data_IF_799609042404
#
_entry.id   IF_799609042404
#
_cell.length_a   1.000
_cell.length_b   1.000
_cell.length_c   1.000
_cell.angle_alpha   90.00
_cell.angle_beta   90.00
_cell.angle_gamma   90.00
#
_symmetry.space_group_name_H-M   'P 1'
#
loop_
_entity.id
_entity.type
_entity.pdbx_description
1 polymer ?
#
# COMPACT_ATOMS: atom_id res chain seq x y z
N UNK A 1 33.61 1.52 -12.37
CA UNK A 1 32.66 0.49 -13.32
C UNK A 1 33.17 -0.72 -12.39
N UNK A 2 33.78 -1.55 -12.28
CA UNK A 2 33.99 -2.57 -11.91
C UNK A 2 33.10 -2.79 -10.84
N UNK A 3 33.92 -1.74 -9.94
CA UNK A 3 33.10 -2.03 -8.07
C UNK A 3 31.34 -2.09 -8.31
N UNK A 4 31.01 -1.01 -8.94
CA UNK A 4 29.78 -0.42 -9.14
C UNK A 4 28.78 -1.56 -10.11
N UNK A 5 29.39 -2.22 -10.92
CA UNK A 5 28.87 -3.85 -11.54
C UNK A 5 28.89 -4.77 -10.59
N UNK A 6 29.96 -5.06 -9.76
CA UNK A 6 30.06 -6.34 -8.40
C UNK A 6 29.02 -6.41 -7.46
N UNK A 7 28.65 -4.92 -6.50
CA UNK A 7 27.43 -4.59 -5.81
C UNK A 7 25.88 -4.78 -6.76
N UNK A 8 25.78 -4.62 -7.73
CA UNK A 8 24.80 -4.81 -8.61
C UNK A 8 24.68 -6.50 -8.63
N UNK A 9 25.73 -7.18 -9.19
CA UNK A 9 25.59 -8.62 -9.05
C UNK A 9 25.39 -9.38 -8.07
N UNK A 10 26.11 -8.41 -6.53
CA UNK A 10 25.67 -8.84 -5.36
C UNK A 10 24.35 -8.75 -4.79
N UNK A 11 23.62 -7.94 -5.11
CA UNK A 11 22.18 -7.70 -4.72
C UNK A 11 21.12 -8.67 -5.43
N UNK A 12 21.75 -8.80 -6.81
CA UNK A 12 20.94 -9.58 -7.74
C UNK A 12 20.69 -11.38 -7.35
N UNK A 13 22.05 -11.64 -6.78
CA UNK A 13 22.33 -13.19 -6.05
C UNK A 13 22.11 -13.46 -4.88
N UNK A 14 22.14 -11.86 -4.23
CA UNK A 14 22.03 -12.64 -2.68
C UNK A 14 20.76 -13.59 -2.01
N UNK A 15 19.78 -13.48 -3.15
CA UNK A 15 18.31 -13.96 -2.69
C UNK A 15 18.66 -15.35 -3.71
N UNK A 16 19.64 -16.15 -4.21
CA UNK A 16 19.49 -17.08 -4.69
C UNK A 16 20.98 -18.13 -4.01
N UNK A 17 20.78 -19.13 -3.27
CA UNK A 17 21.66 -19.95 -2.31
C UNK A 17 23.20 -20.11 -4.11
N UNK A 18 24.35 -20.00 -3.03
CA UNK A 18 25.33 -20.56 -3.92
C UNK A 18 25.26 -20.70 -5.56
N UNK A 19 26.17 -19.48 -5.95
CA UNK A 19 26.33 -19.79 -7.14
C UNK A 19 27.72 -19.31 -7.16
N UNK A 20 28.69 -20.37 -7.51
CA UNK A 20 29.88 -20.31 -7.59
C UNK A 20 30.36 -19.41 -8.57
N UNK A 21 30.88 -18.37 -8.76
CA UNK A 21 31.22 -17.40 -9.75
C UNK A 21 32.42 -17.94 -10.50
N UNK A 22 32.41 -18.57 -11.65
CA UNK A 22 33.07 -18.95 -12.74
C UNK A 22 33.76 -17.49 -13.58
N UNK A 23 34.75 -17.06 -13.12
CA UNK A 23 35.78 -16.06 -13.52
C UNK A 23 35.50 -15.83 -15.27
N UNK A 24 35.44 -17.09 -16.23
CA UNK A 24 35.23 -17.16 -17.49
C UNK A 24 33.72 -16.53 -17.65
N UNK A 25 33.04 -16.30 -17.01
CA UNK A 25 31.32 -15.90 -17.21
C UNK A 25 31.19 -14.31 -16.82
N UNK A 26 32.46 -13.45 -16.18
CA UNK A 26 32.93 -12.65 -16.46
C UNK A 26 33.46 -12.11 -17.47
N UNK A 27 34.05 -12.27 -18.15
CA UNK A 27 34.44 -12.46 -19.98
C UNK A 27 33.47 -12.64 -21.13
N UNK A 28 32.14 -12.87 -20.63
CA UNK A 28 31.66 -12.81 -21.36
C UNK A 28 31.05 -11.71 -21.45
N UNK A 29 30.86 -10.78 -22.70
CA UNK A 29 30.19 -9.76 -22.83
C UNK A 29 28.72 -9.50 -22.81
N UNK A 30 27.84 -10.72 -23.46
CA UNK A 30 26.78 -11.30 -23.64
C UNK A 30 26.09 -11.42 -22.31
N UNK A 31 26.86 -12.03 -21.28
CA UNK A 31 26.49 -12.51 -19.78
C UNK A 31 26.43 -10.81 -19.41
N UNK A 32 27.37 -10.27 -19.31
CA UNK A 32 27.43 -8.93 -18.83
C UNK A 32 26.56 -7.93 -19.14
N UNK A 33 26.26 -8.49 -20.34
CA UNK A 33 25.02 -7.19 -21.20
C UNK A 33 23.60 -7.84 -20.71
N UNK A 34 23.54 -8.66 -20.84
CA UNK A 34 21.97 -9.10 -19.89
C UNK A 34 21.92 -9.59 -18.41
N UNK A 35 23.18 -8.89 -17.78
CA UNK A 35 23.30 -8.37 -16.41
C UNK A 35 22.85 -6.85 -16.25
N UNK A 36 23.45 -6.29 -17.13
CA UNK A 36 23.25 -4.98 -17.62
C UNK A 36 21.92 -4.73 -17.49
N UNK A 37 21.81 -4.79 -18.87
CA UNK A 37 20.18 -4.74 -19.05
C UNK A 37 18.88 -5.35 -18.02
N UNK A 38 19.27 -6.35 -17.49
CA UNK A 38 18.41 -6.73 -15.95
C UNK A 38 18.64 -5.71 -14.89
N UNK A 39 19.96 -5.05 -14.54
CA UNK A 39 19.65 -3.92 -13.95
C UNK A 39 19.15 -2.40 -14.36
N UNK A 40 19.41 -2.48 -15.73
CA UNK A 40 18.92 -1.62 -16.10
C UNK A 40 17.12 -1.55 -15.84
N UNK A 41 16.96 -2.73 -16.13
CA UNK A 41 15.14 -3.11 -16.21
C UNK A 41 14.62 -2.60 -14.42
N UNK A 42 15.59 -3.25 -13.97
CA UNK A 42 15.06 -3.29 -12.24
C UNK A 42 15.29 -1.63 -11.38
N UNK A 43 16.17 -0.79 -12.34
CA UNK A 43 16.81 0.55 -11.77
C UNK A 43 15.73 1.38 -12.73
N UNK A 44 15.08 0.76 -13.69
CA UNK A 44 14.02 1.59 -14.41
C UNK A 44 12.42 1.13 -14.42
N UNK A 45 11.87 0.43 -12.80
CA UNK A 45 11.46 0.41 -12.03
C UNK A 45 11.15 2.19 -12.13
N UNK A 46 10.17 2.53 -12.77
CA UNK A 46 9.81 3.81 -12.60
C UNK A 46 9.84 4.23 -11.07
N UNK A 47 10.58 5.52 -10.93
CA UNK A 47 10.37 5.49 -9.65
C UNK A 47 8.99 6.53 -9.63
N UNK A 48 7.80 5.88 -9.49
CA UNK A 48 6.56 6.40 -8.88
C UNK A 48 7.47 6.76 -7.64
N UNK A 49 7.14 8.12 -7.93
CA UNK A 49 7.20 9.00 -6.66
C UNK A 49 6.13 8.66 -5.84
N UNK A 50 6.90 8.05 -4.40
CA UNK A 50 6.19 7.22 -3.70
C UNK A 50 4.84 9.15 -3.14
N UNK A 51 3.80 8.38 -3.84
CA UNK A 51 2.96 9.30 -2.87
C UNK A 51 2.51 9.52 -1.52
N UNK A 52 3.59 9.00 -0.59
CA UNK A 52 3.82 9.35 0.39
C UNK A 52 4.86 10.14 1.10
N UNK A 53 5.47 10.22 -0.22
CA UNK A 53 7.19 11.24 -0.40
C UNK A 53 5.86 12.77 -0.40
N UNK A 54 5.20 12.70 -1.65
CA UNK A 54 4.73 13.96 -2.12
C UNK A 54 3.92 14.40 -0.90
N UNK A 55 2.97 13.40 -0.22
CA UNK A 55 1.84 13.80 0.60
C UNK A 55 2.45 13.28 1.93
N UNK A 56 3.02 14.64 2.68
CA UNK A 56 3.11 14.05 4.47
C UNK A 56 2.02 13.96 5.11
N UNK A 57 2.39 13.07 5.95
CA UNK A 57 1.30 13.20 6.84
C UNK A 57 1.57 14.40 7.90
N UNK A 58 0.24 15.33 7.95
CA UNK A 58 0.73 16.42 8.51
C UNK A 58 -0.70 16.11 9.84
N UNK A 59 -2.07 15.78 9.60
CA UNK A 59 -3.01 15.80 10.61
C UNK A 59 -2.88 15.11 11.78
N UNK A 60 -2.45 15.18 12.72
CA UNK A 60 -2.51 14.56 14.11
C UNK A 60 -3.53 13.90 14.49
N UNK A 61 -3.71 13.11 14.59
CA UNK A 61 -5.31 11.90 15.29
C UNK A 61 -5.12 12.37 16.67
N UNK A 62 -6.22 11.85 17.58
CA UNK A 62 -6.31 11.90 18.79
C UNK A 62 -5.78 10.87 19.60
N UNK A 63 -5.08 9.65 19.17
CA UNK A 63 -4.42 8.78 19.45
C UNK A 63 -3.18 8.76 18.98
N UNK A 64 -2.56 10.32 19.14
CA UNK A 64 -1.04 10.71 18.52
C UNK A 64 -0.42 10.07 17.38
N UNK A 65 -1.25 9.15 16.59
CA UNK A 65 -0.44 9.12 15.17
C UNK A 65 -0.62 10.20 14.08
N UNK A 66 -0.16 10.55 12.83
CA UNK A 66 -0.47 11.37 11.73
C UNK A 66 -0.65 10.74 10.26
N UNK A 67 -1.73 11.76 9.84
CA UNK A 67 -2.26 11.17 8.74
C UNK A 67 -2.44 11.87 7.66
N UNK A 68 -2.71 11.88 6.21
CA UNK A 68 -2.19 12.73 5.40
C UNK A 68 -3.59 13.72 4.66
N UNK A 69 -4.63 13.25 5.07
CA UNK A 69 -6.06 13.83 4.83
C UNK A 69 -7.17 14.60 6.10
N UNK A 70 -7.86 15.33 5.72
CA UNK A 70 -8.60 15.72 6.99
C UNK A 70 -9.52 14.36 6.94
N UNK A 71 -10.30 13.91 5.81
CA UNK A 71 -11.03 12.78 6.09
C UNK A 71 -10.29 11.88 6.82
N UNK A 72 -8.81 11.04 6.55
CA UNK A 72 -8.40 10.16 7.35
C UNK A 72 -8.42 10.27 8.62
N UNK A 73 -8.36 11.98 9.24
CA UNK A 73 -8.25 12.40 10.45
C UNK A 73 -10.01 11.83 11.42
N UNK A 74 -11.04 12.31 10.54
CA UNK A 74 -11.99 12.15 10.90
C UNK A 74 -12.46 10.52 11.25
N UNK A 75 -12.06 9.98 10.09
CA UNK A 75 -12.14 8.18 10.36
C UNK A 75 -11.17 7.91 11.72
N UNK A 76 -9.64 8.09 11.38
CA UNK A 76 -8.98 7.58 12.66
C UNK A 76 -9.35 8.01 14.27
N UNK A 77 -10.11 9.89 13.89
CA UNK A 77 -10.81 9.76 15.59
C UNK A 77 -11.58 8.94 15.56
N UNK A 78 -12.54 9.15 14.52
CA UNK A 78 -13.65 8.16 14.84
C UNK A 78 -13.73 6.64 15.32
N UNK A 79 -12.64 6.46 14.58
CA UNK A 79 -12.28 4.90 14.78
C UNK A 79 -11.69 4.72 16.36
N UNK A 80 -11.00 5.70 17.01
CA UNK A 80 -10.07 5.81 18.38
C UNK A 80 -11.36 6.16 19.21
N UNK A 81 -12.28 6.85 19.15
CA UNK A 81 -13.32 7.14 19.88
C UNK A 81 -14.62 6.07 20.43
N UNK A 82 -14.88 4.90 19.16
CA UNK A 82 -15.29 3.90 19.37
C UNK A 82 -14.24 2.34 20.36
N UNK A 83 -13.35 2.57 20.07
CA UNK A 83 -12.39 1.84 20.66
C UNK A 83 -12.24 0.42 20.21
N UNK A 84 -11.87 1.02 18.49
CA UNK A 84 -11.93 0.02 17.60
C UNK A 84 -10.10 0.45 17.60
N UNK A 85 -9.23 -0.82 17.35
CA UNK A 85 -8.23 -0.98 17.30
C UNK A 85 -7.86 -1.00 15.53
N UNK A 86 -7.16 -0.48 15.03
CA UNK A 86 -6.56 0.08 13.18
C UNK A 86 -5.16 -0.19 12.78
N UNK A 87 -5.27 -0.23 12.17
CA UNK A 87 -3.73 0.18 11.50
C UNK A 87 -3.89 1.38 10.11
N UNK A 88 -2.98 1.97 10.54
CA UNK A 88 -2.75 3.06 9.32
C UNK A 88 -2.34 3.14 8.44
N UNK A 89 -2.60 2.84 6.78
CA UNK A 89 -1.42 2.86 5.60
C UNK A 89 -0.98 1.33 5.65
N UNK A 90 -1.48 0.41 5.62
CA UNK A 90 -1.32 -1.34 6.38
C UNK A 90 -1.04 -1.56 4.69
N UNK A 91 0.03 -2.63 4.38
CA UNK A 91 0.14 -3.20 3.33
C UNK A 91 -0.60 -4.12 3.52
N UNK A 92 -1.59 -4.44 1.64
CA UNK A 92 -2.50 -5.19 2.22
C UNK A 92 -1.58 -6.40 1.50
N UNK A 93 -1.86 -7.98 2.21
CA UNK A 93 -1.35 -9.34 2.07
C UNK A 93 -1.41 -9.96 0.53
N UNK A 94 -1.41 -9.62 0.09
CA UNK A 94 -1.78 -9.21 -1.45
C UNK A 94 -0.12 -9.65 -2.32
N UNK A 95 -0.12 -10.31 -3.53
CA UNK A 95 0.86 -10.12 -4.58
C UNK A 95 1.12 -8.80 -4.60
N UNK A 96 -0.17 -7.79 -5.55
CA UNK A 96 0.17 -6.78 -6.07
C UNK A 96 0.77 -5.66 -4.59
N UNK A 97 1.36 -4.76 -5.16
CA UNK A 97 2.17 -3.51 -4.09
C UNK A 97 1.10 -2.86 -3.63
N UNK A 98 0.12 -3.05 -2.80
CA UNK A 98 -1.18 -2.15 -2.46
C UNK A 98 -1.14 -2.14 -0.97
N UNK A 99 -1.81 -0.80 -0.68
CA UNK A 99 -1.85 -0.25 0.78
C UNK A 99 -3.21 0.30 0.72
N UNK A 100 -4.13 -0.26 1.97
CA UNK A 100 -5.21 0.44 2.11
C UNK A 100 -4.91 1.59 3.13
N UNK A 101 -5.94 2.87 3.12
CA UNK A 101 -5.86 3.67 4.40
C UNK A 101 -5.82 3.07 5.94
N UNK A 102 -6.99 2.30 6.35
CA UNK A 102 -6.75 1.50 7.14
C UNK A 102 -7.39 0.04 7.51
N UNK A 103 -6.62 -0.54 8.22
CA UNK A 103 -7.14 -2.01 8.42
C UNK A 103 -7.70 -2.00 9.96
N UNK A 104 -8.79 -2.91 10.11
CA UNK A 104 -9.46 -3.56 11.23
C UNK A 104 -8.91 -4.79 11.72
N UNK A 105 -8.10 -4.85 12.26
CA UNK A 105 -7.70 -6.87 12.41
C UNK A 105 -9.04 -7.29 13.34
N UNK A 106 -9.79 -7.50 13.54
CA UNK A 106 -11.31 -7.43 14.37
C UNK A 106 -11.72 -7.61 12.73
N UNK A 107 -12.21 -9.03 12.13
CA UNK A 107 -13.48 -8.91 10.85
C UNK A 107 -12.30 -8.29 9.86
N UNK A 108 -10.72 -8.56 10.02
CA UNK A 108 -9.89 -8.08 9.41
C UNK A 108 -10.64 -7.47 7.87
N UNK A 109 -10.60 -6.06 8.23
CA UNK A 109 -11.68 -5.02 7.20
C UNK A 109 -10.21 -4.30 6.70
N UNK A 110 -10.45 -4.01 5.69
CA UNK A 110 -9.71 -3.15 5.14
C UNK A 110 -11.06 -1.65 4.56
N UNK A 111 -10.35 -0.47 4.72
CA UNK A 111 -11.15 0.71 4.47
C UNK A 111 -10.54 1.48 3.77
N UNK A 112 -11.16 1.80 2.87
CA UNK A 112 -10.46 3.21 1.46
C UNK A 112 -11.56 4.81 1.84
N UNK A 113 -10.83 5.69 1.68
CA UNK A 113 -11.75 7.30 1.23
C UNK A 113 -11.39 7.21 0.05
N UNK A 114 -12.47 7.56 -0.15
CA UNK A 114 -12.46 8.22 -1.96
C UNK A 114 -13.14 9.33 -2.21
N UNK A 115 -12.09 10.30 -2.66
CA UNK A 115 -12.26 11.80 -1.73
C UNK A 115 -12.20 12.84 -3.24
N UNK A 116 -11.78 11.99 -4.26
CA UNK A 116 -12.08 12.76 -5.75
C UNK A 116 -12.23 11.87 -6.55
N UNK A 117 -13.87 12.42 -6.97
CA UNK A 117 -14.63 12.00 -7.89
C UNK A 117 -14.16 12.74 -9.53
N UNK A 118 -13.73 13.98 -9.53
CA UNK A 118 -13.69 14.61 -10.76
C UNK A 118 -11.82 14.11 -11.73
N UNK A 119 -11.33 13.30 -11.07
CA UNK A 119 -10.16 12.74 -12.13
C UNK A 119 -10.64 11.65 -12.24
N UNK A 120 -10.36 11.14 -13.78
CA UNK A 120 -10.82 10.12 -14.73
C UNK A 120 -9.51 9.02 -14.17
N UNK A 121 -8.24 9.76 -14.01
CA UNK A 121 -6.78 8.57 -13.64
C UNK A 121 -7.11 8.38 -12.38
N UNK A 122 -7.61 9.07 -11.49
CA UNK A 122 -8.21 8.71 -9.99
C UNK A 122 -9.12 7.50 -9.75
N UNK A 123 -10.46 7.73 -10.52
CA UNK A 123 -11.51 6.57 -10.79
C UNK A 123 -10.78 5.31 -11.15
N UNK A 124 -10.28 5.09 -12.50
CA UNK A 124 -9.30 3.87 -12.49
C UNK A 124 -8.43 3.62 -11.55
N UNK A 125 -7.84 4.04 -10.74
CA UNK A 125 -6.73 3.75 -9.80
C UNK A 125 -7.83 2.87 -8.56
N UNK A 126 -8.64 3.66 -8.52
CA UNK A 126 -10.15 3.44 -7.85
C UNK A 126 -10.35 2.01 -8.15
N UNK A 127 -10.83 1.66 -9.10
CA UNK A 127 -11.86 0.68 -9.89
C UNK A 127 -10.38 -0.59 -9.60
N UNK A 128 -9.74 -0.19 -10.27
CA UNK A 128 -8.37 -1.32 -9.96
C UNK A 128 -8.35 -1.82 -8.35
N UNK A 129 -8.03 -0.77 -7.69
CA UNK A 129 -7.96 -1.21 -6.11
C UNK A 129 -9.14 -1.55 -6.09
N UNK A 130 -10.37 -1.68 -6.18
CA UNK A 130 -11.90 -2.16 -5.65
C UNK A 130 -11.83 -3.78 -6.47
N UNK A 131 -11.14 -3.81 -7.68
CA UNK A 131 -11.27 -4.92 -8.07
C UNK A 131 -9.92 -6.31 -7.29
N UNK A 132 -8.93 -5.83 -7.09
CA UNK A 132 -8.12 -6.27 -6.24
C UNK A 132 -8.52 -6.94 -4.77
N UNK A 133 -9.28 -5.75 -4.23
CA UNK A 133 -9.93 -6.28 -2.95
C UNK A 133 -11.79 -7.88 -3.59
N UNK A 134 -11.95 -7.67 -4.22
CA UNK A 134 -12.84 -8.54 -4.86
C UNK A 134 -12.04 -9.78 -5.47
N UNK A 135 -11.00 -9.83 -5.98
CA UNK A 135 -10.37 -10.94 -6.42
C UNK A 135 -9.73 -11.81 -5.79
N UNK A 136 -9.54 -11.20 -4.54
CA UNK A 136 -8.54 -11.71 -3.41
C UNK A 136 -10.00 -11.66 -2.21
N UNK A 137 -11.17 -11.34 -2.17
CA UNK A 137 -11.93 -11.71 -1.60
C UNK A 137 -11.80 -11.07 0.09
N UNK A 138 -11.53 -10.18 0.26
CA UNK A 138 -10.74 -9.42 1.13
C UNK A 138 -12.04 -8.42 1.42
N UNK A 139 -12.59 -8.27 3.08
CA UNK A 139 -13.62 -7.31 3.35
C UNK A 139 -12.79 -5.89 3.41
N UNK A 140 -13.82 -5.46 2.18
CA UNK A 140 -13.83 -3.86 1.97
C UNK A 140 -14.87 -2.72 2.42
N UNK A 141 -14.65 -1.48 3.09
CA UNK A 141 -15.41 -0.82 3.76
C UNK A 141 -14.88 0.78 2.51
N UNK A 142 -15.48 1.05 1.98
CA UNK A 142 -15.57 2.03 1.06
C UNK A 142 -16.27 3.70 1.84
N UNK A 143 -15.67 4.69 1.70
CA UNK A 143 -15.89 5.95 2.68
C UNK A 143 -15.61 7.20 1.71
N UNK A 144 -16.79 7.94 1.05
CA UNK A 144 -16.47 8.92 0.31
C UNK A 144 -17.11 9.94 0.74
N UNK A 145 -16.98 11.46 -0.13
CA UNK A 145 -17.27 12.58 0.32
C UNK A 145 -18.89 12.56 1.08
N UNK A 146 -19.81 11.86 0.50
CA UNK A 146 -21.28 11.62 1.23
C UNK A 146 -21.29 10.78 3.05
N UNK A 147 -20.81 9.88 2.63
CA UNK A 147 -20.69 9.21 3.70
C UNK A 147 -19.88 8.97 4.88
N UNK A 148 -18.57 10.02 4.72
CA UNK A 148 -17.87 10.82 5.51
C UNK A 148 -18.46 11.73 6.70
N UNK A 149 -19.50 12.65 6.24
CA UNK A 149 -20.45 13.45 7.07
C UNK A 149 -21.63 12.64 7.58
N UNK A 150 -21.62 11.48 7.52
CA UNK A 150 -22.41 10.57 8.28
C UNK A 150 -21.74 9.08 8.90
N UNK A 151 -20.42 9.63 9.17
CA UNK A 151 -19.66 8.52 9.40
C UNK A 151 -20.13 7.93 10.97
N UNK A 152 -20.70 8.28 11.68
CA UNK A 152 -21.50 8.00 13.12
C UNK A 152 -22.82 6.99 12.96
N UNK A 153 -23.42 7.41 11.35
CA UNK A 153 -24.48 5.86 11.16
C UNK A 153 -24.17 5.21 10.09
N UNK A 154 -22.88 5.52 9.71
CA UNK A 154 -22.69 4.60 8.57
C UNK A 154 -21.55 3.38 9.08
N UNK A 155 -20.20 4.11 9.28
CA UNK A 155 -19.75 2.87 9.58
C UNK A 155 -20.05 1.65 10.65
N UNK A 156 -20.49 1.82 11.48
CA UNK A 156 -21.23 0.92 12.66
C UNK A 156 -21.98 -0.39 11.89
N UNK A 157 -23.28 0.41 10.57
CA UNK A 157 -23.36 -0.99 9.73
C UNK A 157 -22.79 -1.23 8.70
N UNK A 158 -22.06 -0.97 8.28
CA UNK A 158 -20.71 -1.20 8.11
C UNK A 158 -19.55 -2.70 8.61
N UNK A 159 -20.07 -1.95 9.35
CA UNK A 159 -18.97 -2.79 10.36
C UNK A 159 -19.77 -4.15 10.95
N UNK A 160 -20.83 -4.30 11.35
CA UNK A 160 -21.52 -4.80 11.65
C UNK A 160 -22.01 -6.59 11.03
N UNK A 161 -22.03 -5.75 9.82
CA UNK A 161 -21.90 -6.84 8.49
C UNK A 161 -20.47 -7.85 8.58
N UNK A 162 -19.65 -7.62 9.31
CA UNK A 162 -18.38 -8.17 9.14
C UNK A 162 -18.25 -9.02 10.65
N UNK A 163 -19.59 -8.52 11.81
CA UNK A 163 -19.24 -9.20 12.76
C UNK A 163 -18.13 -8.64 13.97
N UNK A 164 -18.24 -7.48 13.56
CA UNK A 164 -17.47 -6.38 14.35
C UNK A 164 -18.65 -4.58 15.29
N UNK A 165 -18.84 -5.13 16.17
CA UNK A 165 -20.26 -4.61 16.66
C UNK A 165 -19.05 -3.58 18.16
N UNK A 166 -20.01 -2.21 17.97
CA UNK A 166 -19.19 -1.50 18.88
C UNK A 166 -19.55 -1.71 20.38
N UNK A 167 -18.87 -1.53 21.14
CA UNK A 167 -19.20 -1.80 22.63
C UNK A 167 -19.96 -0.22 22.77
N UNK A 168 -21.34 -0.45 23.37
CA UNK A 168 -22.58 0.38 23.49
C UNK A 168 -22.80 0.46 25.25
#
# INVERSE_FOLDING_TARGET
MLADTMVAMQNYYMGKASVRWDERLLCNENFINKIVKAGEKSSKKEQKEDFREKFKAEYRTNDGHYVRSRAELVIANWLFAEGIAYAYEKRVPIKEDVYCDFYIPKGKIYIEFWGYEDDEAYLKRKEQKIELYKKYNLNLIEIDNNTINNIDDYLPKELLKFGVSLNL
#
